data_IF_513038564804
#
_entry.id   IF_513038564804
#
_cell.length_a   1.000
_cell.length_b   1.000
_cell.length_c   1.000
_cell.angle_alpha   90.00
_cell.angle_beta   90.00
_cell.angle_gamma   90.00
#
_symmetry.space_group_name_H-M   'P 1'
#
loop_
_entity.id
_entity.type
_entity.pdbx_description
1 polymer ?
#
# COMPACT_ATOMS: atom_id res chain seq x y z
N UNK A 1 -86.70 15.65 -37.70
CA UNK A 1 -85.01 15.88 -37.52
C UNK A 1 -84.14 15.61 -36.37
N UNK A 2 -85.14 15.58 -35.06
CA UNK A 2 -84.18 15.68 -33.78
C UNK A 2 -84.19 14.08 -33.47
N UNK A 3 -85.18 13.90 -33.23
CA UNK A 3 -85.08 11.77 -33.26
C UNK A 3 -83.99 11.23 -33.58
N UNK A 4 -83.53 11.20 -35.05
CA UNK A 4 -82.30 10.54 -35.27
C UNK A 4 -81.19 10.85 -34.64
N UNK A 5 -81.02 12.21 -34.07
CA UNK A 5 -79.72 12.97 -33.44
C UNK A 5 -79.45 12.33 -32.44
N UNK A 6 -80.71 12.29 -31.53
CA UNK A 6 -80.66 11.39 -30.09
C UNK A 6 -80.20 10.04 -30.22
N UNK A 7 -80.82 9.12 -31.41
CA UNK A 7 -80.89 7.91 -31.44
C UNK A 7 -79.15 7.17 -31.50
N UNK A 8 -78.06 8.48 -32.62
CA UNK A 8 -76.98 8.32 -33.41
C UNK A 8 -75.89 9.38 -31.97
N UNK A 9 -76.29 9.94 -31.11
CA UNK A 9 -75.84 9.81 -30.01
C UNK A 9 -75.98 9.19 -28.80
N UNK A 10 -76.97 8.69 -28.78
CA UNK A 10 -76.41 7.32 -27.61
C UNK A 10 -75.91 5.82 -28.06
N UNK A 11 -76.11 6.10 -29.89
CA UNK A 11 -75.47 4.63 -30.19
C UNK A 11 -73.59 5.18 -30.14
N UNK A 12 -73.32 6.22 -30.21
CA UNK A 12 -71.62 6.57 -30.24
C UNK A 12 -71.22 6.79 -28.15
N UNK A 13 -72.24 7.18 -27.85
CA UNK A 13 -71.71 6.98 -26.21
C UNK A 13 -71.60 5.53 -25.83
N UNK A 14 -72.91 4.84 -26.56
CA UNK A 14 -72.22 2.71 -25.89
C UNK A 14 -70.72 2.85 -26.59
N UNK A 15 -70.97 2.74 -27.96
CA UNK A 15 -69.66 2.51 -29.11
C UNK A 15 -68.27 3.49 -27.74
N UNK A 16 -68.44 4.50 -27.41
CA UNK A 16 -67.26 4.92 -26.40
C UNK A 16 -66.94 4.61 -24.56
N UNK A 17 -68.04 4.09 -24.46
CA UNK A 17 -68.13 3.35 -23.03
C UNK A 17 -67.54 1.71 -23.40
N UNK A 18 -67.92 1.12 -24.54
CA UNK A 18 -67.46 0.04 -24.87
C UNK A 18 -65.90 -0.34 -25.18
N UNK A 19 -65.37 0.69 -25.81
CA UNK A 19 -64.01 1.31 -25.99
C UNK A 19 -62.97 1.92 -24.66
N UNK A 20 -63.95 2.48 -23.90
CA UNK A 20 -63.31 2.92 -22.24
C UNK A 20 -63.10 1.69 -21.60
N UNK A 21 -64.08 0.85 -21.76
CA UNK A 21 -64.02 -0.58 -21.05
C UNK A 21 -62.68 -1.60 -20.89
N UNK A 22 -62.39 -1.39 -22.85
CA UNK A 22 -61.51 -2.65 -23.16
C UNK A 22 -60.20 -1.54 -22.87
N UNK A 23 -60.56 0.03 -22.97
CA UNK A 23 -58.61 0.44 -23.05
C UNK A 23 -58.32 0.39 -21.45
N UNK A 24 -59.11 0.04 -20.29
CA UNK A 24 -59.08 -0.10 -19.17
C UNK A 24 -58.73 -1.57 -18.79
N UNK A 25 -59.06 -2.84 -19.53
CA UNK A 25 -58.87 -4.17 -19.46
C UNK A 25 -57.34 -4.52 -20.21
N UNK A 26 -57.25 -3.73 -21.33
CA UNK A 26 -55.55 -3.24 -21.89
C UNK A 26 -54.76 -3.26 -21.12
N UNK A 27 -54.83 -1.96 -19.95
CA UNK A 27 -53.77 -1.13 -19.28
C UNK A 27 -53.90 -1.91 -17.89
N UNK A 28 -54.60 -2.82 -17.78
CA UNK A 28 -54.77 -3.70 -16.45
C UNK A 28 -53.65 -4.82 -16.87
N UNK A 29 -53.86 -5.46 -18.30
CA UNK A 29 -52.48 -6.41 -18.43
C UNK A 29 -51.52 -5.79 -18.59
N UNK A 30 -51.20 -4.42 -19.00
CA UNK A 30 -50.09 -3.54 -19.23
C UNK A 30 -49.19 -3.58 -18.17
N UNK A 31 -50.05 -3.21 -17.09
CA UNK A 31 -49.48 -3.16 -15.83
C UNK A 31 -49.21 -4.47 -15.26
N UNK A 32 -49.54 -5.54 -15.43
CA UNK A 32 -49.09 -6.54 -14.76
C UNK A 32 -48.48 -7.13 -15.00
N UNK A 33 -48.14 -7.00 -16.45
CA UNK A 33 -46.66 -7.63 -17.64
C UNK A 33 -45.54 -6.82 -16.72
N UNK A 34 -45.65 -5.02 -16.90
CA UNK A 34 -44.30 -4.56 -16.32
C UNK A 34 -44.56 -5.00 -14.65
N UNK A 35 -45.02 -4.98 -13.51
CA UNK A 35 -44.79 -5.71 -12.53
C UNK A 35 -44.38 -7.01 -12.23
N UNK A 36 -44.30 -7.62 -13.50
CA UNK A 36 -44.06 -9.22 -13.85
C UNK A 36 -42.05 -9.13 -14.05
N UNK A 37 -41.82 -7.63 -14.97
CA UNK A 37 -40.73 -7.43 -15.91
C UNK A 37 -40.10 -6.70 -14.65
N UNK A 38 -40.35 -5.86 -13.69
CA UNK A 38 -39.86 -5.39 -12.67
C UNK A 38 -39.18 -6.26 -11.61
N UNK A 39 -39.97 -7.20 -11.59
CA UNK A 39 -39.63 -8.64 -10.19
C UNK A 39 -38.70 -9.36 -11.07
N UNK A 40 -38.55 -9.20 -12.27
CA UNK A 40 -37.51 -10.26 -12.99
C UNK A 40 -36.25 -9.15 -13.00
N UNK A 41 -36.46 -8.13 -13.82
CA UNK A 41 -35.02 -6.90 -13.43
C UNK A 41 -34.29 -7.40 -11.95
N UNK A 42 -35.71 -7.13 -10.62
CA UNK A 42 -35.00 -6.78 -9.63
C UNK A 42 -34.52 -8.33 -8.71
N UNK A 43 -34.87 -9.08 -9.50
CA UNK A 43 -34.19 -10.77 -9.04
C UNK A 43 -32.70 -10.67 -9.81
N UNK A 44 -32.09 -10.45 -10.94
CA UNK A 44 -31.42 -10.34 -11.71
C UNK A 44 -30.20 -9.32 -10.80
N UNK A 45 -30.86 -8.47 -10.55
CA UNK A 45 -30.00 -7.20 -9.97
C UNK A 45 -29.97 -7.88 -8.93
N UNK A 46 -30.22 -8.11 -8.03
CA UNK A 46 -29.75 -8.94 -6.43
C UNK A 46 -29.28 -10.39 -6.98
N UNK A 47 -29.08 -11.08 -7.95
CA UNK A 47 -27.85 -12.26 -7.86
C UNK A 47 -26.67 -11.51 -8.54
N UNK A 48 -26.66 -10.92 -9.13
CA UNK A 48 -25.56 -9.83 -9.80
C UNK A 48 -25.00 -9.52 -8.38
N UNK A 49 -25.34 -8.91 -7.53
CA UNK A 49 -25.04 -8.06 -6.40
C UNK A 49 -24.54 -9.27 -5.68
N UNK A 50 -25.21 -10.07 -5.16
CA UNK A 50 -24.60 -11.57 -4.17
C UNK A 50 -23.56 -11.96 -5.15
N UNK A 51 -23.42 -12.14 -6.75
CA UNK A 51 -21.99 -12.54 -7.20
C UNK A 51 -21.11 -11.70 -6.63
N UNK A 52 -21.12 -10.48 -7.05
CA UNK A 52 -20.07 -9.32 -6.81
C UNK A 52 -19.89 -9.54 -5.23
N UNK A 53 -20.70 -9.59 -4.13
CA UNK A 53 -20.37 -9.53 -2.95
C UNK A 53 -19.33 -11.30 -2.58
N UNK A 54 -19.83 -12.04 -3.32
CA UNK A 54 -19.28 -13.29 -2.61
C UNK A 54 -17.90 -13.51 -3.67
N UNK A 55 -17.62 -12.22 -4.66
CA UNK A 55 -16.19 -12.35 -5.02
C UNK A 55 -15.86 -11.36 -4.63
N UNK A 56 -15.73 -10.27 -4.24
CA UNK A 56 -14.93 -9.72 -3.05
C UNK A 56 -14.83 -10.23 -1.93
N UNK A 57 -15.82 -10.75 -1.05
CA UNK A 57 -15.57 -12.14 -0.03
C UNK A 57 -14.68 -13.01 0.20
N UNK A 58 -14.29 -13.66 -1.69
CA UNK A 58 -13.45 -14.16 -1.88
C UNK A 58 -12.01 -13.80 -1.92
N UNK A 59 -12.02 -13.26 -2.71
CA UNK A 59 -10.59 -11.81 -2.99
C UNK A 59 -9.97 -11.62 -1.14
N UNK A 60 -10.71 -10.89 -0.89
CA UNK A 60 -10.78 -10.78 0.92
C UNK A 60 -10.06 -11.43 1.78
N UNK A 61 -10.90 -13.07 1.47
CA UNK A 61 -10.44 -14.07 2.26
C UNK A 61 -8.92 -14.74 2.14
N UNK A 62 -8.65 -14.45 0.59
CA UNK A 62 -6.95 -15.39 -0.38
C UNK A 62 -6.24 -13.98 0.43
N UNK A 63 -6.68 -12.53 0.22
CA UNK A 63 -5.96 -11.80 0.81
C UNK A 63 -5.23 -11.69 2.48
N UNK A 64 -6.50 -12.14 2.88
CA UNK A 64 -5.81 -12.27 4.33
C UNK A 64 -5.07 -13.66 4.44
N UNK A 65 -5.55 -14.67 4.01
CA UNK A 65 -4.73 -16.16 4.02
C UNK A 65 -3.10 -15.97 3.59
N UNK A 66 -2.84 -15.02 2.58
CA UNK A 66 -1.56 -14.81 2.16
C UNK A 66 -1.01 -13.93 2.91
N UNK A 67 -1.62 -13.25 4.14
CA UNK A 67 -1.07 -12.18 4.83
C UNK A 67 -0.47 -13.09 5.91
N UNK A 68 -1.61 -13.84 6.59
CA UNK A 68 -1.15 -14.83 7.09
C UNK A 68 0.17 -15.98 7.27
N UNK A 69 -0.03 -16.12 6.00
CA UNK A 69 1.21 -17.25 5.31
C UNK A 69 2.83 -16.29 5.58
N UNK A 70 2.48 -14.87 5.13
CA UNK A 70 3.47 -14.28 5.14
C UNK A 70 3.81 -13.32 6.76
N UNK A 71 2.85 -13.62 7.54
CA UNK A 71 3.68 -12.95 8.67
C UNK A 71 4.31 -13.92 9.77
N UNK A 72 4.12 -15.52 9.39
CA UNK A 72 4.37 -16.59 9.70
C UNK A 72 5.67 -16.41 9.47
N UNK A 73 6.18 -16.64 7.78
CA UNK A 73 7.57 -16.65 7.27
C UNK A 73 8.30 -15.39 7.78
N UNK A 74 8.14 -14.10 8.51
CA UNK A 74 8.55 -13.25 8.56
C UNK A 74 8.95 -13.72 9.96
N UNK A 75 8.22 -13.56 10.78
CA UNK A 75 8.61 -14.09 12.59
C UNK A 75 9.65 -15.47 12.60
N UNK A 76 9.53 -16.51 11.84
CA UNK A 76 11.11 -17.10 11.51
C UNK A 76 11.70 -16.68 10.67
N UNK A 77 11.99 -15.89 10.04
CA UNK A 77 13.22 -15.17 9.85
C UNK A 77 13.80 -14.09 10.83
N UNK A 78 12.97 -13.81 11.45
CA UNK A 78 13.40 -12.59 12.40
C UNK A 78 13.72 -13.62 13.54
N UNK A 79 13.79 -14.91 14.12
CA UNK A 79 14.51 -15.46 14.52
C UNK A 79 15.32 -16.11 13.98
N UNK A 80 15.54 -16.31 12.74
CA UNK A 80 16.92 -17.10 11.75
C UNK A 80 17.82 -15.75 11.16
N UNK A 81 17.36 -14.74 11.83
CA UNK A 81 18.55 -13.44 11.10
C UNK A 81 19.84 -13.67 12.17
N UNK A 82 21.01 -13.84 11.14
CA UNK A 82 22.53 -13.72 11.88
C UNK A 82 22.94 -12.28 12.35
N UNK A 83 22.11 -11.31 12.10
CA UNK A 83 22.46 -9.71 12.12
C UNK A 83 21.41 -9.28 13.18
N UNK A 84 21.84 -8.28 13.65
CA UNK A 84 20.57 -7.83 14.40
C UNK A 84 20.76 -6.44 13.51
N UNK A 85 21.31 -5.70 12.83
CA UNK A 85 21.41 -4.72 12.13
C UNK A 85 22.45 -4.97 10.59
N UNK A 86 21.60 -4.37 9.57
CA UNK A 86 22.64 -3.93 8.69
C UNK A 86 23.04 -2.75 8.04
N UNK A 87 24.35 -2.33 7.76
CA UNK A 87 24.46 -0.80 7.30
C UNK A 87 25.02 -0.58 6.01
N UNK A 88 24.19 -0.55 5.04
CA UNK A 88 24.18 0.61 3.88
C UNK A 88 24.76 2.03 3.71
N UNK A 89 25.79 1.78 2.73
CA UNK A 89 26.63 3.23 2.76
C UNK A 89 27.39 3.19 1.44
N UNK A 90 27.29 4.22 1.10
CA UNK A 90 28.84 4.76 0.23
C UNK A 90 30.19 4.07 0.64
N UNK A 91 30.43 3.47 -0.48
CA UNK A 91 32.19 3.31 -0.23
C UNK A 91 33.19 4.43 0.54
N UNK A 92 32.71 5.67 -0.53
CA UNK A 92 33.69 6.61 0.77
C UNK A 92 33.40 6.96 2.17
N UNK A 93 32.23 6.99 2.79
CA UNK A 93 31.57 6.69 3.76
C UNK A 93 32.31 5.62 5.01
N UNK A 94 32.85 4.44 4.40
CA UNK A 94 32.89 3.55 4.94
C UNK A 94 34.15 4.16 6.52
N UNK A 95 35.25 4.21 5.88
CA UNK A 95 36.48 4.83 6.81
C UNK A 95 36.14 5.48 7.71
N UNK A 96 35.49 6.99 7.45
CA UNK A 96 35.24 8.13 8.39
C UNK A 96 34.09 8.21 9.22
N UNK A 97 32.50 7.14 8.86
CA UNK A 97 32.05 7.42 9.73
C UNK A 97 31.46 5.60 10.05
N UNK A 98 31.31 4.98 9.17
CA UNK A 98 30.43 3.70 9.09
C UNK A 98 31.07 2.64 10.01
N UNK A 99 32.66 2.41 10.05
CA UNK A 99 33.31 2.14 10.62
C UNK A 99 33.50 2.44 12.22
N UNK A 100 34.03 3.21 12.41
CA UNK A 100 33.75 3.63 14.10
C UNK A 100 31.42 3.69 14.85
N UNK A 101 31.14 3.52 13.60
CA UNK A 101 29.89 3.91 14.06
C UNK A 101 29.25 2.12 14.60
N UNK A 102 30.10 1.10 13.45
CA UNK A 102 29.83 -0.26 13.53
C UNK A 102 30.48 -1.17 15.09
N UNK A 103 32.07 -0.29 15.11
CA UNK A 103 32.40 -0.53 16.43
C UNK A 103 31.87 -0.31 17.49
N UNK A 104 31.32 1.10 17.57
CA UNK A 104 30.88 1.53 18.95
C UNK A 104 29.18 0.80 19.20
N UNK A 105 28.57 0.19 18.05
CA UNK A 105 27.05 -0.61 17.84
C UNK A 105 27.45 -1.74 18.56
N UNK A 106 28.55 -2.32 17.98
CA UNK A 106 29.48 -4.12 18.61
C UNK A 106 29.75 -3.79 20.21
N UNK A 107 30.26 -2.90 20.82
CA UNK A 107 30.68 -2.60 22.00
C UNK A 107 29.72 -2.51 22.76
N UNK A 108 28.02 -2.21 22.00
CA UNK A 108 26.86 -2.34 23.12
C UNK A 108 25.99 -4.13 22.80
N UNK A 109 26.57 -4.65 22.36
CA UNK A 109 26.41 -6.18 22.12
C UNK A 109 25.62 -6.52 20.56
N UNK A 110 25.38 -5.07 19.39
CA UNK A 110 24.90 -5.35 18.39
C UNK A 110 25.66 -5.88 17.61
N UNK A 111 24.62 -7.06 16.84
CA UNK A 111 25.90 -8.03 16.13
C UNK A 111 25.68 -7.04 14.60
N UNK A 112 26.34 -6.51 13.94
CA UNK A 112 26.14 -6.04 12.54
C UNK A 112 26.83 -6.69 11.09
N UNK A 113 26.15 -6.22 10.23
CA UNK A 113 26.71 -6.82 8.40
C UNK A 113 26.93 -5.18 8.09
N UNK A 114 27.88 -4.65 7.36
CA UNK A 114 28.14 -3.94 6.76
C UNK A 114 29.03 -3.57 5.83
N UNK A 115 30.37 -4.81 5.53
CA UNK A 115 31.28 -4.71 4.76
C UNK A 115 30.65 -5.15 3.20
N UNK A 116 29.75 -5.95 3.00
CA UNK A 116 29.13 -6.57 1.72
C UNK A 116 28.37 -5.05 1.28
N UNK A 117 27.53 -4.65 2.10
CA UNK A 117 26.79 -3.78 1.51
C UNK A 117 27.12 -2.38 1.03
N UNK A 118 28.83 -2.08 1.00
CA UNK A 118 28.99 -1.26 0.18
C UNK A 118 28.67 -0.79 -0.81
N UNK A 119 27.90 0.40 -1.37
CA UNK A 119 27.16 0.64 -2.39
C UNK A 119 28.18 1.18 -3.56
N UNK A 120 28.41 0.97 -4.54
CA UNK A 120 29.37 1.37 -5.72
C UNK A 120 28.27 1.68 -6.83
N UNK A 121 28.85 2.18 -7.93
CA UNK A 121 27.76 3.63 -9.09
C UNK A 121 27.58 2.12 -9.98
N UNK A 122 25.96 2.25 -9.71
CA UNK A 122 25.77 0.59 -10.87
C UNK A 122 25.22 -0.10 -10.51
N UNK A 123 24.91 -0.30 -8.60
CA UNK A 123 24.98 -1.57 -7.95
C UNK A 123 23.35 -0.74 -7.90
N UNK A 124 22.42 -2.08 -7.63
CA UNK A 124 20.72 -1.62 -7.35
C UNK A 124 21.02 -1.48 -6.10
N UNK A 125 20.39 -0.45 -5.53
CA UNK A 125 20.08 -0.01 -4.30
C UNK A 125 18.73 -1.25 -3.50
N UNK A 126 17.81 -1.40 -4.31
CA UNK A 126 16.89 -2.34 -3.95
C UNK A 126 17.66 -3.75 -3.84
N UNK A 127 18.18 -4.00 -4.47
CA UNK A 127 18.85 -5.15 -4.25
C UNK A 127 19.96 -5.58 -2.74
N UNK A 128 20.78 -4.59 -2.86
CA UNK A 128 21.41 -4.16 -1.35
C UNK A 128 20.15 -4.51 -0.56
N UNK A 129 19.76 -4.03 -0.08
CA UNK A 129 18.71 -3.81 1.01
C UNK A 129 18.13 -4.77 1.05
N UNK A 130 17.64 -5.68 -0.08
CA UNK A 130 16.88 -6.96 0.27
C UNK A 130 17.97 -8.28 0.86
N UNK A 131 19.01 -8.28 0.37
CA UNK A 131 20.40 -8.68 1.10
C UNK A 131 20.56 -8.84 2.52
N UNK A 132 20.58 -7.44 2.75
CA UNK A 132 20.32 -6.88 4.02
C UNK A 132 19.26 -7.48 4.89
N UNK A 133 17.79 -7.38 4.51
CA UNK A 133 16.74 -7.83 5.53
C UNK A 133 16.96 -9.26 5.42
N UNK A 134 17.05 -9.56 4.25
CA UNK A 134 17.32 -11.21 4.30
C UNK A 134 18.14 -11.88 5.60
N UNK A 135 19.32 -11.37 6.16
CA UNK A 135 20.39 -12.09 6.83
C UNK A 135 19.73 -10.74 8.67
N UNK A 136 19.18 -9.90 8.23
CA UNK A 136 19.37 -9.10 9.57
C UNK A 136 17.61 -8.51 9.63
N UNK A 137 17.80 -8.07 11.22
CA UNK A 137 16.45 -7.73 11.43
C UNK A 137 16.07 -6.03 11.00
N UNK A 138 17.15 -5.41 11.00
CA UNK A 138 16.95 -4.31 11.12
C UNK A 138 17.89 -3.65 9.68
N UNK A 139 17.58 -2.65 8.99
CA UNK A 139 18.56 -2.22 8.22
C UNK A 139 19.27 -0.42 8.60
N UNK A 140 19.83 0.03 8.81
CA UNK A 140 20.48 1.31 8.56
C UNK A 140 21.05 2.12 7.24
N UNK A 141 20.60 2.91 6.84
CA UNK A 141 21.09 3.56 5.46
C UNK A 141 22.11 5.35 6.13
N UNK A 142 23.31 5.19 5.34
CA UNK A 142 23.43 6.22 5.31
C UNK A 142 23.32 7.66 4.23
N UNK A 143 22.61 8.39 4.48
CA UNK A 143 22.14 9.43 3.75
C UNK A 143 23.73 10.19 3.61
N UNK A 144 24.68 10.20 2.85
CA UNK A 144 25.35 11.35 2.61
C UNK A 144 25.60 11.85 1.36
N UNK A 145 26.66 13.08 1.42
CA UNK A 145 26.46 13.46 -0.52
C UNK A 145 27.38 12.64 -1.39
N UNK A 146 27.87 11.38 -0.95
CA UNK A 146 28.73 10.57 -1.44
C UNK A 146 27.54 8.89 -1.53
N UNK A 147 26.13 9.57 -0.89
CA UNK A 147 25.24 8.65 -1.49
C UNK A 147 24.38 8.89 -2.38
N UNK A 148 24.27 10.97 -2.11
CA UNK A 148 23.01 11.46 -3.13
C UNK A 148 23.56 11.59 -4.10
N UNK A 149 25.12 11.88 -4.38
CA UNK A 149 25.45 11.56 -5.61
C UNK A 149 25.22 10.63 -6.70
N UNK A 150 25.14 9.30 -6.36
CA UNK A 150 25.04 8.34 -6.90
C UNK A 150 23.60 8.18 -7.57
N UNK A 151 23.35 7.49 -8.76
CA UNK A 151 22.17 8.05 -9.94
C UNK A 151 21.85 6.96 -9.20
N UNK A 152 20.90 7.05 -8.59
CA UNK A 152 19.77 6.53 -8.00
C UNK A 152 18.43 6.58 -8.57
N UNK A 153 17.50 5.37 -8.92
CA UNK A 153 16.39 5.57 -9.51
C UNK A 153 15.55 6.08 -8.61
N UNK A 154 14.38 6.73 -8.93
CA UNK A 154 13.90 7.38 -8.20
C UNK A 154 12.48 6.83 -7.73
N UNK A 155 12.40 5.46 -8.47
CA UNK A 155 11.35 4.36 -7.90
C UNK A 155 12.19 3.35 -7.18
N UNK A 156 13.81 2.79 -6.75
CA UNK A 156 14.38 2.19 -5.95
C UNK A 156 14.40 3.15 -4.54
N UNK A 157 14.24 4.58 -4.55
CA UNK A 157 14.17 5.22 -3.93
C UNK A 157 12.66 5.43 -2.88
N UNK A 158 11.71 5.32 -3.97
CA UNK A 158 10.46 4.89 -3.68
C UNK A 158 9.43 3.52 -2.64
N UNK A 159 10.21 2.60 -3.27
CA UNK A 159 10.22 1.10 -3.23
C UNK A 159 11.09 1.39 -1.99
N UNK A 160 11.67 1.36 -1.62
CA UNK A 160 12.29 1.54 -0.08
C UNK A 160 11.27 1.94 1.14
N UNK A 161 10.78 2.97 1.14
CA UNK A 161 9.93 4.10 1.58
C UNK A 161 8.51 3.33 1.35
N UNK A 162 8.00 2.88 0.69
CA UNK A 162 6.73 1.93 0.32
C UNK A 162 7.04 0.42 1.15
N UNK A 163 8.13 -0.40 1.22
CA UNK A 163 8.63 -1.37 1.85
C UNK A 163 7.82 -1.75 3.51
N UNK A 164 8.43 -0.40 4.09
CA UNK A 164 8.30 -0.18 5.54
C UNK A 164 6.81 0.19 6.08
N UNK A 165 5.83 0.28 5.19
CA UNK A 165 4.80 1.12 5.64
C UNK A 165 3.61 -0.53 5.70
N UNK A 166 4.39 -1.28 4.90
CA UNK A 166 3.42 -2.97 4.83
C UNK A 166 3.94 -3.98 6.37
N UNK A 167 4.45 -2.93 7.33
CA UNK A 167 4.62 -3.30 8.59
C UNK A 167 6.04 -4.85 9.02
N UNK A 168 7.09 -4.79 7.70
CA UNK A 168 7.77 -5.78 7.36
C UNK A 168 9.44 -4.73 7.83
N UNK A 169 10.57 -5.20 8.55
CA UNK A 169 11.56 -4.93 9.09
C UNK A 169 12.19 -3.47 8.93
N UNK A 170 12.55 -2.80 10.37
CA UNK A 170 12.59 -1.15 9.99
C UNK A 170 14.00 -0.57 9.25
N UNK A 171 13.90 0.28 8.46
CA UNK A 171 14.95 1.29 7.82
C UNK A 171 15.07 2.64 8.81
N UNK A 172 16.48 2.25 9.47
CA UNK A 172 16.76 3.86 9.89
C UNK A 172 17.49 4.37 9.01
N UNK A 173 17.16 5.54 8.59
CA UNK A 173 17.80 6.71 7.72
C UNK A 173 18.85 7.70 8.66
N UNK A 174 20.34 7.09 8.59
CA UNK A 174 21.17 8.24 8.94
C UNK A 174 20.94 9.73 8.53
N UNK A 175 21.43 10.97 8.59
CA UNK A 175 22.03 11.89 7.70
C UNK A 175 23.01 12.12 8.11
N UNK A 176 24.39 11.89 7.15
CA UNK A 176 25.49 12.16 7.07
C UNK A 176 26.42 13.55 6.37
N UNK A 177 26.70 14.75 7.10
CA UNK A 177 26.93 15.44 6.52
C UNK A 177 26.29 15.81 5.53
N UNK A 178 24.99 16.70 5.17
CA UNK A 178 24.27 16.62 4.70
C UNK A 178 23.19 17.49 5.28
N UNK A 179 22.60 18.59 4.18
CA UNK A 179 20.98 19.29 4.32
C UNK A 179 20.22 18.95 3.99
N UNK A 180 19.31 19.32 4.78
CA UNK A 180 17.56 18.83 4.98
C UNK A 180 17.41 18.92 2.90
N UNK A 181 17.59 19.91 2.77
CA UNK A 181 17.17 20.47 1.62
C UNK A 181 18.03 19.50 0.30
N UNK A 182 19.35 19.28 0.78
CA UNK A 182 19.88 18.08 -0.24
C UNK A 182 19.04 16.90 -0.41
N UNK A 183 18.58 16.26 1.12
CA UNK A 183 17.77 15.32 1.16
C UNK A 183 16.34 15.25 0.40
N UNK A 184 15.81 16.64 0.47
CA UNK A 184 14.42 16.66 -0.39
C UNK A 184 14.81 16.74 -1.77
N UNK A 185 15.75 17.39 -2.33
CA UNK A 185 15.93 17.36 -3.60
C UNK A 185 16.27 16.03 -4.28
N UNK A 186 16.48 15.10 -3.37
CA UNK A 186 16.89 13.53 -3.72
C UNK A 186 15.75 12.64 -3.44
N UNK A 187 15.08 13.06 -2.49
CA UNK A 187 13.75 12.10 -2.09
C UNK A 187 12.87 12.86 -1.47
N UNK A 188 11.84 13.89 -1.28
CA UNK A 188 11.06 14.19 -0.61
C UNK A 188 10.45 13.13 0.40
N UNK A 189 9.82 11.90 -0.39
CA UNK A 189 9.63 10.91 0.82
C UNK A 189 10.46 10.78 1.72
N UNK A 190 12.17 10.37 1.45
CA UNK A 190 12.75 11.05 2.69
C UNK A 190 13.22 11.19 3.64
N UNK A 191 13.24 12.91 3.18
CA UNK A 191 13.23 14.13 4.10
C UNK A 191 11.95 13.94 4.84
N UNK A 192 10.88 13.50 4.69
CA UNK A 192 9.45 13.28 6.04
C UNK A 192 9.71 12.67 6.91
N UNK A 193 10.89 11.72 6.79
CA UNK A 193 11.40 10.16 7.57
C UNK A 193 11.98 10.96 8.72
N UNK A 194 11.52 10.66 10.05
CA UNK A 194 12.90 11.10 11.13
C UNK A 194 14.22 9.98 10.96
N UNK A 195 15.22 10.84 11.02
CA UNK A 195 16.39 10.29 10.80
C UNK A 195 17.74 10.87 11.83
N UNK A 196 18.03 9.93 12.44
CA UNK A 196 19.35 10.50 13.13
C UNK A 196 19.81 11.34 12.31
N UNK A 197 21.01 12.11 12.95
CA UNK A 197 21.91 13.17 12.30
C UNK A 197 23.52 13.67 12.77
N UNK A 198 24.23 13.30 11.84
CA UNK A 198 25.52 13.12 12.91
C UNK A 198 26.08 14.81 12.36
N UNK A 199 25.45 15.78 12.50
CA UNK A 199 25.36 17.41 12.74
C UNK A 199 25.21 17.75 13.96
N UNK A 200 24.02 16.96 14.53
CA UNK A 200 24.06 17.08 15.63
C UNK A 200 23.91 16.35 16.83
N UNK A 201 23.88 14.54 16.61
CA UNK A 201 24.39 13.78 17.58
C UNK A 201 26.07 13.07 17.15
N UNK A 202 26.80 12.74 18.78
CA UNK A 202 28.23 12.15 18.23
C UNK A 202 27.78 10.59 17.53
N UNK A 203 28.19 10.31 17.48
CA UNK A 203 28.38 8.70 16.97
C UNK A 203 28.35 7.83 17.75
N UNK A 204 28.58 7.81 19.23
CA UNK A 204 27.96 7.25 20.67
C UNK A 204 26.35 7.47 20.82
N UNK A 205 26.27 9.07 20.61
CA UNK A 205 24.82 8.72 20.61
C UNK A 205 24.16 8.06 19.37
N UNK A 206 24.36 8.23 18.15
CA UNK A 206 23.75 7.53 17.30
C UNK A 206 23.92 6.19 17.53
N UNK A 207 24.58 5.44 17.89
CA UNK A 207 24.51 4.23 18.45
C UNK A 207 23.88 3.62 19.32
N UNK A 208 23.56 4.50 20.20
CA UNK A 208 22.74 4.17 21.56
C UNK A 208 21.72 4.24 21.21
N UNK A 209 21.33 5.43 20.71
CA UNK A 209 19.70 5.15 19.99
C UNK A 209 19.46 4.18 19.23
N UNK A 210 20.52 4.06 18.12
CA UNK A 210 19.81 2.78 17.24
C UNK A 210 19.76 1.48 18.12
N UNK A 211 20.73 1.33 19.21
CA UNK A 211 20.93 -0.06 20.07
C UNK A 211 19.57 0.15 21.12
N UNK A 212 19.03 0.76 21.42
CA UNK A 212 17.52 1.55 22.20
C UNK A 212 16.13 0.64 20.86
N UNK A 213 16.50 1.07 19.91
CA UNK A 213 15.35 0.30 18.77
C UNK A 213 15.79 -1.00 18.59
N UNK A 214 16.68 -1.68 18.46
CA UNK A 214 17.18 -2.63 18.22
C UNK A 214 16.66 -3.97 19.16
N UNK A 215 17.20 -3.51 19.90
CA UNK A 215 17.34 -4.40 21.61
C UNK A 215 16.56 -3.51 22.97
N UNK A 216 15.21 -3.39 22.45
CA UNK A 216 14.16 -2.79 23.63
C UNK A 216 15.11 -3.37 25.09
N UNK A 217 14.93 -3.04 26.01
CA UNK A 217 15.10 -3.83 27.02
C UNK A 217 13.95 -4.20 27.43
#
# INVERSE_FOLDING_TARGET
MIINIKSKKTYLQKKESTKKCELLNLKKKLRKEEDSLRKKIQQAEKKEQEKQLNFQRKLQTEINQVKQIKLSEDNQSLLSAEYDLFISHASEDKEDFVRPLAEALKNLGVRIWYDELTLKVGDSLREKIDQGLIKSKFGTIVLSSSFISKSWTKYELNSMVAKEMNGHKMILPIWHKVTKTDIINFSPALADKVALNTSINSIDEIAKELANVIQPT
#
